data_IF_408534988828
#
_entry.id   IF_408534988828
#
_cell.length_a   1.000
_cell.length_b   1.000
_cell.length_c   1.000
_cell.angle_alpha   90.00
_cell.angle_beta   90.00
_cell.angle_gamma   90.00
#
_symmetry.space_group_name_H-M   'P 1'
#
loop_
_entity.id
_entity.type
_entity.pdbx_description
1 polymer ?
#
# COMPACT_ATOMS: atom_id res chain seq x y z
N UNK A 1 11.17 -74.73 -45.33
CA UNK A 1 11.80 -73.43 -43.59
C UNK A 1 10.86 -72.47 -44.43
N UNK A 2 9.75 -72.58 -43.70
CA UNK A 2 9.18 -71.19 -43.44
C UNK A 2 7.73 -71.26 -42.41
N UNK A 3 8.88 -70.35 -41.84
CA UNK A 3 8.02 -69.61 -40.61
C UNK A 3 6.69 -68.98 -40.85
N UNK A 4 5.64 -69.25 -40.36
CA UNK A 4 4.13 -68.80 -40.95
C UNK A 4 4.35 -67.28 -40.96
N UNK A 5 3.83 -66.88 -41.80
CA UNK A 5 3.92 -65.15 -41.90
C UNK A 5 2.63 -64.93 -40.64
N UNK A 6 1.79 -65.97 -40.52
CA UNK A 6 0.93 -65.73 -38.97
C UNK A 6 1.55 -64.90 -38.00
N UNK A 7 2.60 -65.91 -37.42
CA UNK A 7 3.58 -65.39 -36.20
C UNK A 7 4.13 -64.28 -36.34
N UNK A 8 4.59 -64.14 -37.30
CA UNK A 8 5.20 -62.37 -37.41
C UNK A 8 3.98 -61.58 -37.16
N UNK A 9 3.30 -61.70 -37.63
CA UNK A 9 2.05 -60.61 -37.57
C UNK A 9 1.81 -60.26 -36.09
N UNK A 10 1.55 -61.67 -35.50
CA UNK A 10 0.80 -61.81 -33.98
C UNK A 10 1.77 -61.49 -33.14
N UNK A 11 3.18 -61.17 -33.34
CA UNK A 11 4.70 -60.88 -32.21
C UNK A 11 4.52 -59.33 -32.47
N UNK A 12 4.54 -59.23 -33.87
CA UNK A 12 3.72 -57.68 -34.24
C UNK A 12 3.04 -56.45 -33.34
N UNK A 13 1.80 -57.70 -33.35
CA UNK A 13 0.68 -56.84 -32.57
C UNK A 13 0.71 -57.02 -30.91
N UNK A 14 1.98 -58.17 -30.70
CA UNK A 14 2.09 -57.87 -29.27
C UNK A 14 2.95 -57.07 -29.02
N UNK A 15 4.06 -56.32 -30.03
CA UNK A 15 4.75 -55.52 -29.84
C UNK A 15 3.97 -54.06 -29.90
N UNK A 16 3.06 -53.70 -30.47
CA UNK A 16 2.48 -52.78 -30.65
C UNK A 16 1.63 -52.38 -29.63
N UNK A 17 1.08 -53.37 -28.89
CA UNK A 17 -0.07 -53.46 -28.00
C UNK A 17 0.90 -53.35 -26.57
N UNK A 18 2.13 -53.61 -26.91
CA UNK A 18 3.55 -53.22 -25.38
C UNK A 18 3.87 -51.78 -25.72
N UNK A 19 3.57 -51.37 -26.91
CA UNK A 19 4.18 -50.11 -26.70
C UNK A 19 2.98 -48.96 -26.59
N UNK A 20 1.72 -49.56 -26.73
CA UNK A 20 0.48 -48.47 -26.19
C UNK A 20 0.22 -48.61 -25.13
N UNK A 21 0.43 -49.47 -24.37
CA UNK A 21 0.41 -50.02 -22.50
C UNK A 21 1.32 -49.24 -22.02
N UNK A 22 2.68 -49.04 -22.87
CA UNK A 22 3.45 -48.18 -22.20
C UNK A 22 3.58 -46.98 -22.62
N UNK A 23 2.94 -46.30 -23.77
CA UNK A 23 2.39 -44.58 -23.80
C UNK A 23 1.42 -44.39 -22.62
N UNK A 24 0.72 -45.72 -22.28
CA UNK A 24 -0.35 -45.44 -21.09
C UNK A 24 0.33 -45.50 -19.63
N UNK A 25 1.12 -45.73 -19.56
CA UNK A 25 2.02 -45.25 -17.87
C UNK A 25 1.84 -43.54 -18.43
N UNK A 26 0.75 -42.83 -17.78
CA UNK A 26 0.73 -41.88 -17.65
C UNK A 26 2.29 -41.61 -16.92
N UNK A 27 2.76 -40.09 -17.34
CA UNK A 27 3.75 -39.40 -16.59
C UNK A 27 2.73 -38.65 -15.37
N UNK A 28 2.48 -39.60 -14.45
CA UNK A 28 1.97 -38.49 -13.63
C UNK A 28 3.14 -37.56 -13.50
N UNK A 29 2.41 -35.97 -13.70
CA UNK A 29 3.01 -35.02 -13.76
C UNK A 29 2.20 -35.15 -11.62
N UNK A 30 3.07 -35.31 -11.19
CA UNK A 30 2.78 -35.04 -9.86
C UNK A 30 2.95 -33.31 -9.32
N UNK A 31 1.64 -32.41 -9.26
CA UNK A 31 1.80 -31.09 -8.47
C UNK A 31 0.79 -30.92 -9.40
N UNK A 32 0.75 -30.51 -10.88
CA UNK A 32 -0.04 -29.31 -11.45
C UNK A 32 -1.69 -29.55 -11.49
N UNK A 33 -2.41 -28.67 -10.71
CA UNK A 33 -3.77 -28.67 -10.56
C UNK A 33 -4.36 -28.31 -11.94
N UNK A 34 -5.81 -29.46 -12.16
CA UNK A 34 -6.44 -28.78 -13.19
C UNK A 34 -6.67 -27.47 -13.85
N UNK A 35 -7.37 -27.25 -15.15
CA UNK A 35 -7.51 -25.81 -15.51
C UNK A 35 -8.87 -25.57 -14.57
N UNK A 36 -9.91 -25.94 -14.59
CA UNK A 36 -10.83 -26.13 -13.86
C UNK A 36 -10.56 -26.12 -12.54
N UNK A 37 -9.66 -26.87 -11.40
CA UNK A 37 -9.75 -26.49 -10.54
C UNK A 37 -9.20 -25.18 -10.30
N UNK A 38 -8.12 -24.62 -11.11
CA UNK A 38 -7.39 -23.02 -10.85
C UNK A 38 -8.29 -21.90 -10.90
N UNK A 39 -9.16 -22.03 -12.03
CA UNK A 39 -10.22 -20.95 -12.51
C UNK A 39 -11.50 -21.32 -10.98
N UNK A 40 -11.69 -22.50 -10.45
CA UNK A 40 -12.56 -22.06 -9.50
C UNK A 40 -12.25 -21.41 -7.85
N UNK A 41 -10.55 -21.88 -8.26
CA UNK A 41 -9.95 -20.88 -6.94
C UNK A 41 -9.76 -19.51 -7.11
N UNK A 42 -9.30 -19.41 -8.48
CA UNK A 42 -9.22 -18.07 -8.55
C UNK A 42 -10.74 -17.16 -8.81
N UNK A 43 -11.86 -17.60 -9.05
CA UNK A 43 -13.34 -16.99 -8.90
C UNK A 43 -13.06 -16.70 -7.71
N UNK A 44 -13.29 -17.84 -6.60
CA UNK A 44 -13.02 -17.39 -5.20
C UNK A 44 -12.79 -16.41 -4.51
N UNK A 45 -11.16 -16.56 -4.78
CA UNK A 45 -10.17 -15.36 -4.64
C UNK A 45 -10.49 -14.22 -5.04
N UNK A 46 -10.78 -14.24 -6.37
CA UNK A 46 -11.78 -12.80 -6.57
C UNK A 46 -12.86 -12.45 -5.53
N UNK A 47 -13.18 -13.32 -5.13
CA UNK A 47 -15.26 -12.58 -4.39
C UNK A 47 -14.09 -11.86 -3.17
N UNK A 48 -13.15 -13.05 -2.68
CA UNK A 48 -12.65 -12.82 -1.31
C UNK A 48 -12.03 -11.59 -1.16
N UNK A 49 -11.17 -10.88 -2.08
CA UNK A 49 -10.52 -9.97 -2.42
C UNK A 49 -11.48 -8.75 -3.10
N UNK A 50 -12.75 -8.90 -3.26
CA UNK A 50 -13.47 -7.92 -4.18
C UNK A 50 -12.68 -7.44 -5.30
N UNK A 51 -12.07 -8.30 -6.33
CA UNK A 51 -11.37 -7.78 -7.48
C UNK A 51 -12.70 -7.88 -8.66
N UNK A 52 -12.57 -7.29 -9.47
CA UNK A 52 -13.00 -6.74 -10.86
C UNK A 52 -12.24 -6.36 -11.95
N UNK A 53 -12.65 -6.86 -13.08
CA UNK A 53 -11.48 -6.30 -14.56
C UNK A 53 -13.04 -5.99 -15.40
N UNK A 54 -12.28 -4.74 -16.27
CA UNK A 54 -13.27 -4.54 -16.83
C UNK A 54 -12.74 -4.11 -18.33
N UNK A 55 -11.58 -4.77 -18.63
CA UNK A 55 -10.71 -4.01 -19.52
C UNK A 55 -11.10 -5.53 -20.50
N UNK A 56 -11.57 -5.54 -21.65
CA UNK A 56 -10.88 -6.68 -22.37
C UNK A 56 -9.86 -7.70 -22.48
N UNK A 57 -10.17 -8.81 -21.96
CA UNK A 57 -8.79 -9.94 -21.82
C UNK A 57 -7.92 -9.52 -20.54
N UNK A 58 -8.19 -8.58 -19.76
CA UNK A 58 -7.21 -8.35 -18.69
C UNK A 58 -8.07 -9.60 -17.12
N UNK A 59 -9.36 -9.74 -17.16
CA UNK A 59 -9.21 -10.89 -16.39
C UNK A 59 -8.92 -12.15 -16.78
N UNK A 60 -8.35 -12.64 -17.81
CA UNK A 60 -7.75 -13.49 -18.47
C UNK A 60 -6.66 -13.10 -18.06
N UNK A 61 -5.83 -12.87 -18.13
CA UNK A 61 -4.44 -12.03 -17.93
C UNK A 61 -4.07 -12.41 -16.60
N UNK A 62 -4.93 -12.00 -15.73
CA UNK A 62 -4.56 -11.72 -14.38
C UNK A 62 -4.91 -13.15 -13.69
N UNK A 63 -5.71 -14.06 -14.77
CA UNK A 63 -6.02 -15.56 -14.22
C UNK A 63 -4.50 -16.20 -14.46
N UNK A 64 -4.36 -15.85 -15.37
CA UNK A 64 -2.76 -16.55 -15.93
C UNK A 64 -1.85 -16.25 -14.97
N UNK A 65 -1.35 -15.13 -14.34
CA UNK A 65 -0.89 -14.49 -12.91
C UNK A 65 -1.03 -15.19 -11.94
N UNK A 66 -2.37 -15.29 -11.69
CA UNK A 66 -3.00 -15.83 -10.46
C UNK A 66 -2.76 -17.15 -10.43
N UNK A 67 -2.41 -18.09 -11.72
CA UNK A 67 -2.23 -19.47 -11.97
C UNK A 67 -0.55 -19.62 -11.90
N UNK A 68 0.24 -19.11 -12.52
CA UNK A 68 1.59 -18.79 -12.25
C UNK A 68 1.77 -18.71 -10.65
N UNK A 69 1.64 -17.96 -9.99
CA UNK A 69 2.06 -17.33 -8.70
C UNK A 69 1.26 -19.07 -7.59
N UNK A 70 0.02 -19.55 -8.11
CA UNK A 70 -0.37 -20.51 -7.34
C UNK A 70 0.97 -21.55 -7.74
N UNK A 71 1.29 -21.66 -8.64
CA UNK A 71 2.04 -22.94 -8.83
C UNK A 71 3.53 -22.48 -8.27
N UNK A 72 4.14 -21.21 -7.91
CA UNK A 72 5.40 -21.42 -7.24
C UNK A 72 4.68 -21.31 -5.95
N UNK A 73 3.37 -21.18 -5.32
CA UNK A 73 2.75 -21.62 -3.99
C UNK A 73 3.22 -22.45 -3.53
N UNK A 74 2.48 -23.82 -4.80
CA UNK A 74 2.30 -25.00 -4.63
C UNK A 74 3.90 -26.15 -4.07
N UNK A 75 4.92 -24.99 -4.62
CA UNK A 75 6.03 -25.90 -5.25
C UNK A 75 6.73 -25.45 -4.16
N UNK A 76 7.07 -24.36 -3.39
CA UNK A 76 7.29 -23.66 -2.09
C UNK A 76 7.06 -24.58 -0.76
N UNK A 77 5.11 -24.98 -1.08
CA UNK A 77 4.67 -25.12 0.33
C UNK A 77 4.98 -26.93 0.16
N UNK A 78 5.08 -27.72 -0.79
CA UNK A 78 5.77 -29.13 -0.98
C UNK A 78 7.06 -29.21 -0.27
N UNK A 79 7.90 -28.21 -0.78
CA UNK A 79 9.42 -27.59 0.37
C UNK A 79 9.31 -27.75 1.63
N UNK A 80 8.18 -26.50 1.87
CA UNK A 80 8.31 -26.46 3.37
C UNK A 80 7.27 -27.46 4.00
N UNK A 81 6.85 -28.41 3.55
CA UNK A 81 6.04 -29.99 3.92
C UNK A 81 6.91 -31.02 3.87
N UNK A 82 8.07 -31.19 3.18
CA UNK A 82 9.50 -31.84 3.08
C UNK A 82 10.85 -31.15 4.01
N UNK A 83 10.26 -29.84 4.97
CA UNK A 83 11.01 -29.72 6.21
C UNK A 83 12.24 -28.32 5.36
N UNK A 84 12.15 -27.83 4.28
CA UNK A 84 13.05 -27.66 3.23
C UNK A 84 13.14 -25.65 3.64
N UNK A 85 11.63 -25.28 4.01
CA UNK A 85 11.48 -24.29 4.42
C UNK A 85 11.00 -24.08 5.71
N UNK A 86 10.41 -22.93 6.40
CA UNK A 86 9.68 -23.14 8.06
C UNK A 86 8.78 -21.53 7.83
N UNK A 87 8.27 -21.33 6.58
CA UNK A 87 7.88 -20.49 6.24
C UNK A 87 6.60 -21.03 5.05
N UNK A 88 5.50 -20.17 5.03
CA UNK A 88 3.94 -20.59 3.64
C UNK A 88 4.08 -19.37 3.39
N UNK A 89 4.06 -19.58 1.92
CA UNK A 89 3.26 -18.98 0.79
C UNK A 89 1.55 -18.90 0.82
N UNK A 90 1.42 -17.87 0.26
CA UNK A 90 -0.31 -18.11 0.23
C UNK A 90 -0.79 -17.15 -0.59
N UNK A 91 -2.21 -17.03 -1.20
CA UNK A 91 -2.83 -16.38 -2.01
C UNK A 91 -3.78 -15.20 -1.54
N UNK A 92 -2.59 -14.18 -1.58
CA UNK A 92 -3.11 -13.09 -0.80
C UNK A 92 -3.44 -12.45 -1.81
N UNK A 93 -3.30 -11.01 -1.32
CA UNK A 93 -4.17 -9.92 -2.38
C UNK A 93 -3.35 -9.56 -3.52
N UNK A 94 -2.13 -9.70 -3.24
CA UNK A 94 -1.24 -9.64 -4.72
C UNK A 94 -0.62 -10.99 -5.26
N UNK A 95 -1.79 -12.35 -5.12
CA UNK A 95 -1.58 -13.15 -6.11
C UNK A 95 -2.11 -12.91 -7.31
N UNK A 96 -2.69 -12.04 -8.14
CA UNK A 96 -2.79 -11.85 -9.38
C UNK A 96 -1.79 -10.59 -10.15
N UNK A 97 -0.80 -10.68 -9.21
CA UNK A 97 0.17 -9.44 -9.96
C UNK A 97 1.28 -10.16 -9.93
N UNK A 98 2.34 -10.15 -11.24
CA UNK A 98 3.76 -10.52 -11.38
C UNK A 98 4.60 -9.52 -10.31
N UNK A 99 5.37 -9.68 -10.66
CA UNK A 99 6.89 -9.65 -9.31
C UNK A 99 6.80 -7.86 -9.60
N UNK A 100 7.37 -7.82 -11.23
CA UNK A 100 7.67 -6.77 -11.57
C UNK A 100 6.67 -5.65 -11.44
N UNK A 101 5.33 -5.87 -11.75
CA UNK A 101 3.92 -4.78 -11.51
C UNK A 101 3.99 -5.06 -9.75
N UNK A 102 4.04 -5.51 -8.86
CA UNK A 102 4.48 -5.61 -7.11
C UNK A 102 4.99 -4.79 -7.04
N UNK A 103 6.38 -5.08 -7.73
CA UNK A 103 7.50 -4.15 -7.01
C UNK A 103 7.74 -2.88 -7.96
N UNK A 104 6.86 -2.70 -8.69
CA UNK A 104 6.62 -0.78 -9.28
C UNK A 104 6.03 0.12 -8.71
N UNK A 105 4.92 -0.99 -7.64
CA UNK A 105 3.40 -0.12 -7.32
C UNK A 105 3.69 -0.22 -5.84
N UNK A 106 4.41 -1.41 -4.81
CA UNK A 106 4.08 -1.08 -3.45
C UNK A 106 5.30 -1.05 -2.87
N UNK A 107 6.36 -0.86 -3.44
CA UNK A 107 7.65 -0.24 -2.94
C UNK A 107 7.97 1.30 -2.78
N UNK A 108 9.11 1.64 -1.99
CA UNK A 108 8.79 2.91 -2.37
C UNK A 108 10.42 3.37 -1.18
N UNK A 109 10.66 2.71 -0.57
CA UNK A 109 12.12 3.50 0.31
C UNK A 109 13.05 3.78 -1.06
N UNK A 110 13.40 5.12 -0.82
CA UNK A 110 14.63 5.72 -2.08
C UNK A 110 16.12 5.87 -0.81
N UNK A 111 16.80 5.13 -0.41
CA UNK A 111 18.34 4.99 0.07
C UNK A 111 18.83 5.90 -0.74
N UNK A 112 19.80 7.33 0.24
CA UNK A 112 20.76 8.16 -0.67
C UNK A 112 22.44 7.39 -0.07
N UNK A 113 23.03 7.66 -0.29
CA UNK A 113 24.43 7.25 -0.27
C UNK A 113 25.15 7.80 0.73
N UNK A 114 24.64 9.30 0.48
CA UNK A 114 25.53 10.51 1.25
C UNK A 114 24.60 11.45 2.21
N UNK A 115 23.82 10.65 2.80
CA UNK A 115 23.10 11.60 3.62
C UNK A 115 23.75 11.26 5.62
N UNK A 116 24.27 12.37 6.27
CA UNK A 116 24.26 12.20 7.56
C UNK A 116 23.57 12.07 8.36
N UNK A 117 24.06 11.01 8.88
CA UNK A 117 23.30 9.67 10.04
C UNK A 117 23.53 11.00 11.45
N UNK A 118 22.15 10.59 12.42
CA UNK A 118 22.35 11.19 13.46
C UNK A 118 22.59 9.93 14.64
N UNK A 119 23.61 8.92 14.46
CA UNK A 119 24.36 8.02 14.93
C UNK A 119 23.77 7.68 16.32
N UNK A 120 23.46 6.79 17.32
CA UNK A 120 22.62 6.34 18.51
C UNK A 120 24.38 6.10 19.01
N UNK A 121 24.65 6.63 20.22
CA UNK A 121 25.65 6.08 21.28
C UNK A 121 24.37 5.16 22.61
N UNK A 122 23.67 5.40 22.12
CA UNK A 122 22.72 4.67 23.87
C UNK A 122 22.36 2.87 23.39
N UNK A 123 22.89 2.53 21.67
CA UNK A 123 22.22 1.43 21.27
C UNK A 123 23.72 1.05 20.46
N UNK A 124 24.73 1.08 20.79
CA UNK A 124 25.87 0.51 20.69
C UNK A 124 25.82 -1.07 20.95
N UNK A 125 26.52 -2.19 20.75
CA UNK A 125 26.19 -3.53 20.88
C UNK A 125 27.93 -3.40 21.86
N UNK A 126 26.88 -3.93 23.21
CA UNK A 126 27.98 -4.34 24.05
C UNK A 126 27.70 -5.97 24.32
N UNK A 127 28.97 -6.75 24.47
CA UNK A 127 28.42 -8.06 24.63
C UNK A 127 28.07 -8.50 26.08
N UNK A 128 28.09 -7.81 26.94
CA UNK A 128 27.48 -8.16 28.61
C UNK A 128 26.63 -7.73 28.60
N UNK A 129 25.58 -7.26 28.00
CA UNK A 129 24.28 -6.82 28.19
C UNK A 129 23.11 -7.68 28.11
N UNK A 130 22.42 -7.75 28.94
CA UNK A 130 21.41 -9.10 28.92
C UNK A 130 19.95 -8.37 28.71
N UNK A 131 19.50 -8.69 27.29
CA UNK A 131 18.44 -7.89 26.82
C UNK A 131 17.30 -9.15 26.79
N UNK A 132 16.25 -8.39 27.43
CA UNK A 132 14.75 -9.75 27.43
C UNK A 132 14.96 -10.49 26.10
N UNK A 133 14.29 -11.71 26.49
CA UNK A 133 14.50 -12.81 25.39
C UNK A 133 13.59 -12.67 24.30
N UNK A 134 12.34 -12.45 24.43
CA UNK A 134 11.55 -11.59 23.71
C UNK A 134 10.71 -10.25 24.25
N UNK A 135 10.47 -9.91 22.63
CA UNK A 135 9.66 -8.00 23.55
C UNK A 135 8.90 -8.53 22.25
N UNK A 136 7.67 -7.88 22.42
CA UNK A 136 6.22 -7.71 21.54
C UNK A 136 6.03 -6.69 22.16
N UNK A 137 5.75 -4.98 21.32
CA UNK A 137 5.41 -4.11 21.61
C UNK A 137 3.72 -4.18 21.51
N UNK A 138 3.25 -5.27 20.61
CA UNK A 138 1.53 -5.18 20.49
C UNK A 138 1.31 -5.26 21.18
N UNK A 139 1.73 -6.54 22.74
CA UNK A 139 1.08 -6.61 24.03
C UNK A 139 1.42 -5.63 24.68
N UNK A 140 1.79 -4.66 24.53
CA UNK A 140 2.34 -3.45 25.74
C UNK A 140 0.97 -2.29 24.96
N UNK A 141 0.32 -2.58 24.18
CA UNK A 141 -0.28 -1.40 23.24
C UNK A 141 0.49 -0.45 22.83
N UNK A 142 1.18 -0.96 22.16
CA UNK A 142 2.17 0.54 21.84
C UNK A 142 2.53 0.03 20.03
N UNK A 143 1.60 -0.57 19.61
CA UNK A 143 1.21 -0.59 18.07
C UNK A 143 -0.01 -0.51 18.10
N UNK A 144 0.01 0.41 16.80
CA UNK A 144 -1.83 0.51 16.32
C UNK A 144 -1.62 -0.60 15.31
N UNK A 145 -3.42 -0.35 15.05
CA UNK A 145 -3.78 -1.43 13.67
C UNK A 145 -2.79 -1.01 12.55
N UNK A 146 -2.78 -2.25 11.86
CA UNK A 146 -2.53 -2.34 10.59
C UNK A 146 -3.58 -1.65 9.46
N UNK A 147 -2.56 -0.62 8.65
CA UNK A 147 -2.88 0.34 8.14
C UNK A 147 -2.91 -0.57 6.79
N UNK A 148 -3.05 0.38 5.50
CA UNK A 148 -3.13 -0.32 3.87
C UNK A 148 -2.45 0.91 3.26
N UNK A 149 -1.10 0.60 2.58
CA UNK A 149 -0.87 2.39 1.80
C UNK A 149 -1.17 2.15 0.15
N UNK A 150 -1.78 1.02 -0.23
CA UNK A 150 -2.56 0.80 -1.05
C UNK A 150 -1.31 0.91 -2.44
N UNK A 151 -1.28 1.47 -4.06
CA UNK A 151 -0.73 1.65 -4.58
C UNK A 151 0.10 2.78 -4.70
N UNK A 152 0.56 3.17 -3.55
CA UNK A 152 1.79 4.65 -3.03
C UNK A 152 2.71 4.14 -2.60
N UNK A 153 4.00 4.47 -2.95
CA UNK A 153 5.53 4.16 -2.70
C UNK A 153 5.02 4.88 -1.04
N UNK A 154 4.61 5.07 -0.14
CA UNK A 154 4.33 6.07 0.95
C UNK A 154 5.24 5.03 1.93
N UNK A 155 5.49 3.49 2.27
CA UNK A 155 5.80 2.94 3.16
C UNK A 155 6.92 3.68 4.38
N UNK A 156 7.45 4.44 3.86
CA UNK A 156 8.55 5.20 4.26
C UNK A 156 7.80 6.43 5.63
N UNK A 157 6.29 6.65 4.74
CA UNK A 157 5.24 7.49 5.96
C UNK A 157 5.00 6.46 6.86
N UNK A 158 4.27 5.20 6.66
CA UNK A 158 4.15 4.20 7.60
C UNK A 158 5.06 3.89 8.45
N UNK A 159 6.05 3.79 8.20
CA UNK A 159 7.21 3.08 9.43
C UNK A 159 7.61 4.11 10.17
N UNK A 160 7.55 5.64 9.80
CA UNK A 160 7.42 6.61 10.66
C UNK A 160 7.07 7.05 11.45
N UNK A 161 5.77 7.00 11.48
CA UNK A 161 4.37 6.90 12.11
C UNK A 161 4.15 5.73 12.87
N UNK A 162 4.32 4.69 12.50
CA UNK A 162 4.38 3.49 13.35
C UNK A 162 5.29 3.50 15.08
N UNK A 163 6.89 4.30 14.44
CA UNK A 163 7.46 4.69 15.18
C UNK A 163 7.06 5.42 16.40
N UNK A 164 6.38 6.33 15.66
CA UNK A 164 6.02 7.75 16.45
C UNK A 164 4.57 7.45 17.63
N UNK A 165 3.70 6.81 16.77
CA UNK A 165 2.67 5.77 17.68
C UNK A 165 3.26 5.10 18.74
N UNK A 166 3.88 4.61 19.30
CA UNK A 166 4.90 3.82 19.52
C UNK A 166 5.58 4.33 20.48
N UNK A 167 6.30 5.64 20.28
CA UNK A 167 6.79 5.85 21.37
C UNK A 167 6.24 7.29 22.54
N UNK A 168 5.05 7.54 21.45
CA UNK A 168 4.23 8.22 22.30
C UNK A 168 3.57 7.48 23.23
N UNK A 169 2.79 6.05 22.67
CA UNK A 169 2.35 5.74 23.72
C UNK A 169 3.33 5.24 25.11
N UNK A 170 4.13 4.58 24.38
CA UNK A 170 5.10 4.62 25.78
C UNK A 170 5.72 5.81 26.75
N UNK A 171 5.73 6.98 26.11
CA UNK A 171 5.76 7.25 27.14
C UNK A 171 4.40 8.39 28.14
N UNK A 172 3.35 8.13 27.23
CA UNK A 172 2.36 9.29 27.82
C UNK A 172 1.27 7.78 27.83
N UNK A 173 1.09 7.29 27.19
CA UNK A 173 -0.02 6.04 27.46
C UNK A 173 -1.34 6.10 26.71
N UNK A 174 -0.80 7.05 25.65
CA UNK A 174 -1.86 7.10 25.12
C UNK A 174 -1.76 6.80 23.33
N UNK A 175 -2.11 5.84 22.80
CA UNK A 175 -1.99 5.36 21.27
C UNK A 175 -2.70 6.22 20.87
N UNK A 176 -2.49 6.92 20.09
CA UNK A 176 -2.97 7.91 19.21
C UNK A 176 -2.82 8.02 17.53
N UNK A 177 -3.38 7.07 16.75
CA UNK A 177 -3.85 6.90 14.98
C UNK A 177 -3.00 7.92 14.48
N UNK A 178 -2.27 8.19 13.82
CA UNK A 178 -1.30 9.66 13.41
C UNK A 178 -1.48 9.55 11.52
N UNK A 179 -1.57 10.62 10.76
CA UNK A 179 -1.48 11.36 9.84
C UNK A 179 -0.63 10.41 9.06
N UNK A 180 -0.03 9.60 8.14
CA UNK A 180 0.89 9.38 6.86
C UNK A 180 0.69 10.10 5.58
N UNK A 181 -0.76 10.72 5.66
CA UNK A 181 -0.67 11.07 4.61
C UNK A 181 -0.18 12.58 4.49
N UNK A 182 -0.19 13.62 5.65
CA UNK A 182 0.75 14.79 6.10
C UNK A 182 1.46 14.84 5.93
N UNK A 183 2.14 13.49 5.91
CA UNK A 183 3.61 13.10 5.83
C UNK A 183 4.14 13.19 3.94
N UNK A 184 2.83 12.44 3.26
CA UNK A 184 2.95 12.07 2.09
C UNK A 184 2.76 13.48 0.93
N UNK A 185 1.97 14.13 1.63
CA UNK A 185 1.91 15.61 1.30
C UNK A 185 2.58 17.14 1.59
N UNK A 186 2.91 16.82 2.63
CA UNK A 186 4.19 18.15 3.63
C UNK A 186 5.20 17.68 3.65
N UNK A 187 6.07 16.77 3.21
CA UNK A 187 7.26 16.57 3.58
C UNK A 187 8.24 16.28 1.68
N UNK A 188 8.36 17.43 1.45
CA UNK A 188 8.40 18.06 0.04
C UNK A 188 9.85 18.66 0.18
N UNK A 189 10.57 18.33 0.76
CA UNK A 189 11.98 18.60 0.74
C UNK A 189 13.18 17.90 0.22
N UNK A 190 12.92 16.45 0.35
CA UNK A 190 13.89 15.25 0.43
C UNK A 190 12.76 14.00 0.20
N UNK A 191 11.72 13.81 1.09
CA UNK A 191 10.79 13.22 0.10
C UNK A 191 9.69 13.45 -1.05
N UNK A 192 9.09 12.11 -1.38
CA UNK A 192 9.04 12.61 -2.71
C UNK A 192 7.25 11.95 -2.90
N UNK A 193 7.01 11.99 -1.53
CA UNK A 193 4.96 11.22 -1.27
C UNK A 193 5.00 9.70 -1.59
N UNK A 194 4.28 9.59 -2.82
CA UNK A 194 3.95 8.25 -3.83
C UNK A 194 5.19 7.94 -4.11
N UNK A 195 6.34 8.41 -4.54
CA UNK A 195 7.64 8.18 -5.34
C UNK A 195 8.36 8.01 -4.07
N UNK A 196 8.06 7.67 -3.05
CA UNK A 196 8.96 7.39 -1.81
C UNK A 196 9.71 8.50 -1.68
N UNK A 197 10.62 7.73 -0.20
CA UNK A 197 11.27 8.65 0.65
C UNK A 197 12.11 7.62 2.06
N UNK A 198 12.20 8.37 3.06
CA UNK A 198 13.29 7.85 3.94
C UNK A 198 12.43 8.55 5.50
N UNK A 199 12.60 7.61 6.55
CA UNK A 199 12.06 7.71 7.91
C UNK A 199 12.48 8.89 8.34
N UNK A 200 13.93 9.06 8.27
CA UNK A 200 14.85 10.39 9.25
C UNK A 200 14.48 11.63 8.72
N UNK A 201 13.92 11.89 7.49
CA UNK A 201 13.42 12.83 7.16
C UNK A 201 12.49 13.29 7.17
N UNK A 202 11.27 12.66 7.66
CA UNK A 202 10.13 12.28 7.85
C UNK A 202 10.11 12.96 9.53
N UNK A 203 10.84 11.98 10.12
CA UNK A 203 11.08 12.56 11.66
C UNK A 203 11.56 13.80 12.33
N UNK A 204 12.41 14.43 10.75
CA UNK A 204 12.87 15.87 11.08
C UNK A 204 11.46 17.14 10.45
N UNK A 205 10.96 16.15 9.41
CA UNK A 205 9.93 17.27 9.10
C UNK A 205 8.57 17.48 10.18
N UNK A 206 8.69 16.48 11.42
CA UNK A 206 7.23 16.19 12.40
C UNK A 206 8.61 17.36 13.30
N UNK A 207 9.86 17.34 13.66
CA UNK A 207 10.40 18.22 14.79
C UNK A 207 9.90 19.58 13.93
N UNK A 208 10.59 20.14 13.12
CA UNK A 208 10.08 21.41 12.39
C UNK A 208 8.72 21.63 12.17
N UNK A 209 7.88 20.93 12.27
CA UNK A 209 6.41 21.18 11.64
C UNK A 209 5.98 21.48 13.18
N UNK A 210 6.80 21.14 14.23
CA UNK A 210 6.09 21.54 15.66
C UNK A 210 4.56 19.95 15.91
N UNK A 211 5.18 19.05 15.29
CA UNK A 211 4.06 17.95 15.61
C UNK A 211 3.84 17.27 14.27
N UNK A 212 2.79 16.06 14.46
CA UNK A 212 2.08 15.51 13.19
C UNK A 212 0.03 15.79 14.08
N UNK A 213 -0.53 15.46 12.61
CA UNK A 213 -2.06 15.26 13.07
C UNK A 213 -2.41 14.08 13.10
N UNK A 214 -3.51 13.65 14.23
CA UNK A 214 -4.30 12.46 13.99
C UNK A 214 -4.79 11.88 12.31
N UNK A 215 -4.80 10.35 12.43
CA UNK A 215 -5.20 9.83 11.05
C UNK A 215 -6.58 10.39 10.58
N UNK A 216 -7.59 10.79 11.38
CA UNK A 216 -9.12 11.25 11.71
C UNK A 216 -9.40 12.48 11.27
N UNK A 217 -8.02 13.79 11.39
CA UNK A 217 -7.93 14.76 11.02
C UNK A 217 -7.04 15.17 9.77
N UNK A 218 -6.65 14.52 8.94
CA UNK A 218 -5.91 14.15 7.61
C UNK A 218 -6.21 12.92 7.29
N UNK A 219 -7.09 12.19 6.52
CA UNK A 219 -7.31 10.80 6.60
C UNK A 219 -5.90 10.62 5.44
N UNK A 220 -5.59 9.35 5.11
CA UNK A 220 -5.03 8.83 3.97
C UNK A 220 -5.96 8.61 3.24
N UNK A 221 -5.60 9.17 2.01
CA UNK A 221 -5.52 8.97 0.61
C UNK A 221 -5.02 8.20 -0.93
N UNK A 222 -3.61 7.51 0.20
CA UNK A 222 -3.05 6.91 -1.26
C UNK A 222 -2.59 7.07 -2.28
N UNK A 223 -2.75 8.43 -2.71
CA UNK A 223 -1.61 9.22 -3.57
C UNK A 223 -1.22 10.47 -3.46
N UNK A 224 -0.54 11.62 -3.81
CA UNK A 224 0.01 12.44 -3.33
C UNK A 224 -1.31 13.69 -3.83
N UNK A 225 -0.87 14.67 -2.42
CA UNK A 225 -2.30 15.83 -2.39
C UNK A 225 -0.86 16.88 -2.42
N UNK A 226 -1.94 17.98 -2.31
CA UNK A 226 -1.15 19.25 -1.76
C UNK A 226 -1.47 19.47 -0.06
N UNK A 227 -0.38 19.84 0.49
CA UNK A 227 -0.07 20.09 1.74
C UNK A 227 -1.41 21.29 2.29
N UNK A 228 -2.03 20.31 2.97
CA UNK A 228 -3.22 21.16 3.66
C UNK A 228 -2.70 21.43 4.92
N UNK A 229 -2.75 23.27 4.84
CA UNK A 229 -2.85 23.94 5.94
C UNK A 229 -3.93 24.27 6.83
N UNK A 230 -4.86 24.10 6.38
CA UNK A 230 -6.14 23.74 7.33
C UNK A 230 -6.25 22.48 7.90
N UNK A 231 -5.84 21.26 7.02
CA UNK A 231 -5.94 19.88 8.19
C UNK A 231 -4.61 19.86 9.19
N UNK A 232 -3.73 20.54 8.59
CA UNK A 232 -2.07 20.60 9.21
C UNK A 232 -2.36 21.35 10.53
N UNK A 233 -3.15 21.23 11.48
CA UNK A 233 -2.97 22.40 12.58
C UNK A 233 -2.77 21.85 14.29
N UNK A 234 -3.44 20.44 14.11
CA UNK A 234 -4.09 20.53 15.29
C UNK A 234 -2.43 19.75 16.39
N UNK A 235 -1.68 19.05 15.43
CA UNK A 235 -0.26 19.04 15.59
C UNK A 235 -0.26 18.12 17.06
N UNK A 236 -1.04 16.93 17.14
CA UNK A 236 -1.80 16.42 18.26
C UNK A 236 -0.45 15.35 19.24
N UNK A 237 0.73 14.64 17.96
CA UNK A 237 1.61 14.21 18.94
C UNK A 237 3.17 15.45 18.19
N UNK A 238 4.16 15.19 19.32
CA UNK A 238 5.26 15.82 18.92
C UNK A 238 6.38 14.56 18.90
N UNK A 239 7.22 14.80 18.79
CA UNK A 239 8.95 13.98 19.03
C UNK A 239 9.90 15.28 18.71
N UNK A 240 10.95 15.01 19.86
CA UNK A 240 12.09 15.80 20.25
C UNK A 240 13.13 15.41 19.51
N UNK A 241 13.46 14.39 18.68
CA UNK A 241 14.80 14.29 18.16
C UNK A 241 14.35 12.74 17.46
N UNK A 242 15.47 12.16 16.48
CA UNK A 242 15.71 11.21 16.62
C UNK A 242 16.64 10.60 16.26
N UNK A 243 17.35 9.46 16.14
CA UNK A 243 19.09 8.58 16.31
C UNK A 243 18.85 7.43 15.38
N UNK A 244 19.46 7.19 14.64
CA UNK A 244 20.00 6.04 13.73
C UNK A 244 20.43 4.82 14.60
N UNK A 245 20.13 3.79 14.78
CA UNK A 245 20.72 2.81 15.42
C UNK A 245 21.92 2.26 14.41
N UNK A 246 23.42 1.53 15.29
CA UNK A 246 24.24 1.57 14.65
C UNK A 246 24.16 0.35 13.65
N UNK A 247 24.34 0.95 12.38
CA UNK A 247 24.17 -0.29 10.85
C UNK A 247 24.88 -1.53 11.13
N UNK A 248 24.06 -1.96 10.32
CA UNK A 248 25.16 -3.77 10.11
C UNK A 248 25.08 -4.54 11.61
N UNK A 249 24.33 -4.32 12.83
CA UNK A 249 24.18 -4.63 13.68
C UNK A 249 22.95 -5.20 14.38
N UNK A 250 22.48 -6.44 14.39
CA UNK A 250 21.36 -7.25 14.80
C UNK A 250 21.16 -6.73 15.97
N UNK A 251 22.23 -6.72 16.95
CA UNK A 251 22.07 -6.83 18.33
C UNK A 251 21.93 -5.63 18.65
N UNK A 252 22.60 -4.41 18.25
CA UNK A 252 22.88 -2.87 17.86
C UNK A 252 21.04 -2.52 18.28
N UNK A 253 20.32 -3.12 16.97
CA UNK A 253 18.69 -3.19 16.47
C UNK A 253 18.24 -3.84 17.87
N UNK A 254 18.65 -5.40 17.95
CA UNK A 254 17.62 -6.03 19.12
C UNK A 254 17.86 -5.09 20.35
N UNK A 255 18.66 -4.49 20.79
CA UNK A 255 18.77 -3.34 22.08
C UNK A 255 17.66 -1.98 22.01
N UNK A 256 17.81 -1.66 20.52
CA UNK A 256 16.74 -0.40 20.28
C UNK A 256 15.27 -1.17 20.19
N UNK A 257 15.11 -2.21 19.83
CA UNK A 257 13.90 -2.89 19.62
C UNK A 257 13.44 -3.40 21.46
N UNK A 258 14.34 -3.69 21.84
CA UNK A 258 13.83 -3.94 23.22
C UNK A 258 13.53 -2.68 23.90
N UNK A 259 13.50 -1.78 23.64
CA UNK A 259 12.71 -0.12 24.45
C UNK A 259 11.75 0.58 23.79
N UNK A 260 11.74 0.40 22.44
CA UNK A 260 10.73 0.77 22.01
C UNK A 260 10.41 0.13 19.94
N UNK A 261 9.18 0.58 19.46
CA UNK A 261 9.23 0.24 18.37
C UNK A 261 10.24 0.81 17.39
N UNK A 262 11.33 0.39 16.13
CA UNK A 262 12.16 0.69 15.20
C UNK A 262 11.99 0.69 13.99
N UNK A 263 11.73 1.86 12.88
CA UNK A 263 11.76 1.83 11.81
C UNK A 263 12.91 1.55 10.89
N UNK A 264 12.48 0.71 10.08
CA UNK A 264 13.72 -0.18 9.25
C UNK A 264 13.40 -0.04 8.11
N UNK A 265 14.08 0.19 6.96
CA UNK A 265 14.31 -0.17 5.90
C UNK A 265 14.58 -1.92 4.98
N UNK A 266 14.00 -2.77 4.39
CA UNK A 266 14.27 -4.02 3.89
C UNK A 266 14.02 -4.07 2.48
N UNK A 267 14.95 -5.34 1.86
CA UNK A 267 14.97 -5.43 0.37
C UNK A 267 13.19 -6.40 0.89
N UNK A 268 12.36 -6.10 0.12
CA UNK A 268 10.99 -6.85 0.29
C UNK A 268 10.77 -7.00 -1.32
N UNK A 269 11.15 -7.04 -2.35
CA UNK A 269 10.92 -7.40 -3.46
C UNK A 269 11.25 -8.81 -4.35
N UNK A 270 11.27 -9.28 -3.80
CA UNK A 270 10.81 -11.16 -4.20
C UNK A 270 9.85 -11.56 -3.95
N UNK A 271 9.26 -12.49 -4.89
CA UNK A 271 8.30 -13.21 -4.61
C UNK A 271 7.58 -14.03 -3.71
N UNK A 272 8.75 -14.55 -3.19
CA UNK A 272 8.62 -15.06 -1.64
C UNK A 272 8.06 -14.17 -0.64
N UNK A 273 8.47 -13.03 -0.73
CA UNK A 273 8.05 -11.86 0.16
C UNK A 273 6.50 -11.26 -0.34
N UNK A 274 6.72 -11.34 -1.13
CA UNK A 274 4.89 -10.51 -2.15
C UNK A 274 3.97 -11.89 -1.64
N UNK A 275 4.33 -12.78 -1.29
CA UNK A 275 3.10 -14.03 -1.47
C UNK A 275 3.32 -14.37 -0.29
N UNK A 276 4.08 -14.41 1.32
CA UNK A 276 4.42 -14.86 2.42
C UNK A 276 3.21 -14.70 3.08
N UNK A 277 2.86 -15.38 3.73
CA UNK A 277 1.41 -15.82 4.21
C UNK A 277 1.73 -16.38 6.02
N UNK A 278 2.62 -16.78 6.43
CA UNK A 278 2.75 -17.29 7.68
C UNK A 278 4.53 -18.39 7.84
N UNK A 279 4.96 -18.34 9.23
CA UNK A 279 5.89 -18.83 9.16
C UNK A 279 7.45 -17.79 9.53
N UNK A 280 8.48 -18.65 9.70
CA UNK A 280 9.90 -17.35 9.95
C UNK A 280 10.14 -17.66 8.69
N UNK A 281 10.30 -16.32 7.91
CA UNK A 281 10.60 -16.29 6.70
C UNK A 281 12.33 -16.63 6.67
N UNK A 282 12.30 -17.11 5.76
CA UNK A 282 14.13 -17.52 5.68
C UNK A 282 14.19 -17.41 4.43
N UNK A 283 13.52 -17.24 3.60
CA UNK A 283 13.90 -16.68 1.83
C UNK A 283 14.65 -15.93 1.68
N UNK A 284 14.68 -16.04 0.15
CA UNK A 284 16.05 -15.25 -0.16
C UNK A 284 15.37 -13.18 -0.69
N UNK A 285 16.93 -12.91 0.26
CA UNK A 285 16.65 -11.23 -0.25
C UNK A 285 17.93 -11.30 -0.31
N UNK A 286 17.94 -9.93 -1.07
CA UNK A 286 19.61 -9.58 -0.76
C UNK A 286 19.69 -7.98 0.38
N UNK A 287 19.84 -6.58 -0.39
CA UNK A 287 20.04 -5.80 0.65
C UNK A 287 19.77 -4.16 -0.38
N UNK A 288 19.40 -4.52 -1.07
CA UNK A 288 18.74 -3.21 -2.08
C UNK A 288 17.51 -2.88 -1.43
N UNK A 289 17.72 -1.77 -0.16
CA UNK A 289 16.27 -1.52 0.79
C UNK A 289 15.25 -0.63 -0.50
N UNK A 290 14.11 -1.47 -0.45
CA UNK A 290 13.29 -0.43 -1.19
C UNK A 290 11.84 -1.08 -0.28
N UNK A 291 11.71 -0.85 0.90
CA UNK A 291 10.71 -0.98 1.21
C UNK A 291 10.75 -0.74 2.95
N UNK A 292 9.73 0.53 3.68
CA UNK A 292 10.12 0.30 5.01
C UNK A 292 8.93 0.07 5.97
N UNK A 293 9.75 -0.47 7.16
CA UNK A 293 8.73 -1.51 7.98
C UNK A 293 9.32 -0.96 9.32
N UNK A 294 8.52 -1.69 10.10
CA UNK A 294 8.25 -1.05 11.43
C UNK A 294 8.79 -2.91 12.34
N UNK A 295 10.24 -2.81 13.02
CA UNK A 295 10.21 -4.08 14.15
C UNK A 295 9.96 -3.78 15.36
N UNK A 296 8.54 -3.98 15.47
CA UNK A 296 7.83 -3.99 16.81
C UNK A 296 8.16 -5.13 17.63
N UNK A 297 8.86 -5.81 17.72
CA UNK A 297 9.39 -6.90 18.28
C UNK A 297 10.15 -7.99 17.89
N UNK A 298 10.90 -9.18 18.64
CA UNK A 298 11.63 -10.15 18.48
C UNK A 298 10.97 -10.98 19.68
N UNK A 299 11.69 -12.68 18.80
CA UNK A 299 11.41 -13.68 19.64
C UNK A 299 12.21 -14.66 19.53
N UNK A 300 12.16 -16.19 20.09
CA UNK A 300 12.74 -17.78 19.67
C UNK A 300 11.59 -18.43 19.35
N UNK A 301 10.83 -19.06 17.80
CA UNK A 301 10.54 -20.15 18.36
C UNK A 301 11.40 -21.93 17.41
N UNK A 302 10.79 -22.83 18.14
CA UNK A 302 11.65 -23.93 18.23
C UNK A 302 13.38 -23.34 17.92
N UNK A 303 13.63 -23.11 18.35
CA UNK A 303 15.45 -22.56 18.33
C UNK A 303 15.83 -21.55 17.01
N UNK A 304 14.88 -21.07 16.91
CA UNK A 304 14.53 -20.02 15.50
C UNK A 304 14.02 -18.34 16.09
N UNK A 305 15.63 -17.90 15.85
CA UNK A 305 15.01 -16.60 16.18
C UNK A 305 14.45 -16.09 15.26
N UNK A 306 13.52 -14.66 15.69
CA UNK A 306 12.92 -13.99 14.73
C UNK A 306 12.49 -12.46 15.22
N UNK A 307 12.87 -11.30 14.33
CA UNK A 307 12.09 -10.41 14.66
C UNK A 307 10.19 -10.23 14.13
N UNK A 308 9.32 -9.40 14.70
CA UNK A 308 8.22 -9.55 14.38
C UNK A 308 8.45 -8.19 13.66
N UNK A 309 7.72 -7.97 12.34
CA UNK A 309 7.90 -6.88 12.15
C UNK A 309 6.33 -6.40 11.15
N UNK A 310 5.91 -5.38 11.70
CA UNK A 310 4.50 -4.66 10.85
C UNK A 310 4.96 -3.92 9.88
N UNK A 311 4.04 -4.78 8.59
CA UNK A 311 3.94 -4.29 7.56
C UNK A 311 2.32 -3.11 6.95
N UNK A 312 2.90 -2.50 5.92
CA UNK A 312 1.99 -1.51 5.44
C UNK A 312 1.07 -1.99 4.12
N UNK A 313 0.49 -3.28 4.06
CA UNK A 313 -0.34 -3.94 2.83
C UNK A 313 -1.81 -4.22 3.46
N UNK A 314 -2.21 -4.12 4.30
CA UNK A 314 -3.23 -4.55 4.88
C UNK A 314 -3.23 -5.76 5.86
N UNK A 315 -4.22 -5.72 6.83
CA UNK A 315 -4.11 -7.25 7.21
C UNK A 315 -4.46 -8.68 6.86
N UNK A 316 -4.80 -8.52 5.29
CA UNK A 316 -4.88 -9.23 4.49
C UNK A 316 -3.50 -10.32 3.75
N UNK A 317 -2.37 -9.38 4.32
CA UNK A 317 -1.14 -9.94 4.21
C UNK A 317 -0.19 -10.20 4.86
N UNK A 318 0.19 -11.83 5.11
CA UNK A 318 1.54 -12.26 6.14
C UNK A 318 0.39 -12.68 6.93
N UNK A 319 0.93 -12.74 8.32
CA UNK A 319 0.30 -13.04 9.64
C UNK A 319 -0.03 -11.83 10.29
N UNK A 320 -1.43 -11.44 9.55
CA UNK A 320 -2.38 -10.67 9.60
C UNK A 320 -1.92 -9.24 9.76
N UNK A 321 -0.91 -9.09 8.82
CA UNK A 321 -0.35 -7.54 8.34
C UNK A 321 1.02 -7.76 8.97
N UNK A 322 1.67 -8.72 9.59
CA UNK A 322 2.76 -8.78 9.94
C UNK A 322 3.74 -10.04 9.50
N UNK A 323 5.02 -9.91 9.74
CA UNK A 323 6.14 -10.75 8.82
C UNK A 323 7.20 -11.05 10.06
N UNK A 324 7.17 -12.78 10.46
CA UNK A 324 7.90 -12.89 10.77
C UNK A 324 9.48 -13.11 10.40
N UNK A 325 10.52 -12.33 10.31
CA UNK A 325 11.60 -12.69 10.13
C UNK A 325 13.05 -13.31 10.13
N UNK A 326 13.50 -13.58 9.58
CA UNK A 326 14.67 -14.69 10.54
C UNK A 326 15.79 -13.79 10.87
N UNK A 327 15.75 -13.98 12.45
CA UNK A 327 17.15 -13.07 13.07
C UNK A 327 18.55 -13.96 13.46
N UNK A 328 19.87 -13.40 13.31
CA UNK A 328 20.99 -13.60 14.29
C UNK A 328 21.31 -14.44 13.01
N UNK A 329 21.42 -13.83 11.50
CA UNK A 329 21.99 -14.70 10.59
C UNK A 329 23.73 -14.04 10.66
N UNK A 330 24.57 -14.93 9.37
CA UNK A 330 25.73 -14.85 9.48
C UNK A 330 25.83 -13.50 9.05
N UNK A 331 25.06 -13.10 7.87
CA UNK A 331 25.51 -11.19 7.53
C UNK A 331 25.24 -10.07 8.51
N UNK A 332 25.84 -9.44 8.55
CA UNK A 332 25.69 -8.45 9.64
C UNK A 332 24.64 -7.51 9.40
N UNK A 333 24.26 -7.18 8.20
CA UNK A 333 22.92 -6.58 7.98
C UNK A 333 21.77 -6.88 7.84
N UNK A 334 21.35 -7.75 8.78
CA UNK A 334 20.18 -8.86 9.01
C UNK A 334 19.62 -9.32 7.99
N UNK A 335 18.56 -10.52 8.14
CA UNK A 335 17.98 -10.82 6.82
C UNK A 335 17.11 -9.38 5.88
N UNK A 336 17.12 -9.59 5.08
CA UNK A 336 16.98 -8.46 3.74
C UNK A 336 17.51 -7.32 4.13
N UNK A 337 18.51 -7.20 4.63
CA UNK A 337 19.32 -5.88 5.67
C UNK A 337 18.65 -4.99 6.33
N UNK A 338 17.60 -5.79 7.22
CA UNK A 338 16.91 -4.83 8.30
C UNK A 338 17.49 -4.34 9.45
N UNK A 339 19.38 -4.66 9.22
CA UNK A 339 19.93 -4.06 10.39
C UNK A 339 20.84 -2.65 9.66
N UNK A 340 20.46 -2.31 8.04
CA UNK A 340 21.48 -1.60 7.42
C UNK A 340 20.42 -0.10 7.22
N UNK A 341 19.68 0.50 7.72
CA UNK A 341 19.04 1.66 7.80
C UNK A 341 17.78 1.41 9.04
N UNK A 342 18.33 1.22 10.19
CA UNK A 342 17.11 0.93 11.78
C UNK A 342 17.41 2.36 12.29
N UNK A 343 16.41 3.41 12.39
CA UNK A 343 15.70 4.90 13.12
C UNK A 343 14.72 4.78 13.92
N UNK A 344 14.75 5.61 14.81
CA UNK A 344 14.28 5.45 15.82
C UNK A 344 13.67 7.48 16.25
N UNK A 345 12.41 7.61 16.76
CA UNK A 345 12.03 8.56 17.05
C UNK A 345 12.51 8.79 18.45
N UNK A 346 12.69 10.19 19.17
CA UNK A 346 12.80 10.32 20.43
C UNK A 346 11.84 11.37 21.04
N UNK A 347 11.14 11.02 22.65
CA UNK A 347 10.15 12.18 23.12
C UNK A 347 10.30 11.98 24.56
N UNK A 348 10.73 12.88 25.01
CA UNK A 348 11.02 13.05 26.37
C UNK A 348 9.66 13.54 27.17
N UNK A 349 8.76 13.96 26.41
CA UNK A 349 7.70 15.07 27.08
C UNK A 349 6.24 14.61 26.43
N UNK A 350 5.34 15.28 27.49
CA UNK A 350 3.29 14.89 26.96
C UNK A 350 3.63 16.09 25.68
N UNK A 351 2.67 15.05 25.39
CA UNK A 351 1.92 15.90 23.70
C UNK A 351 1.10 17.52 23.98
N UNK A 352 1.45 18.42 23.19
CA UNK A 352 1.11 19.37 23.29
C UNK A 352 -0.59 19.69 23.57
N UNK A 353 -1.27 20.51 24.73
CA UNK A 353 -2.28 20.50 25.05
C UNK A 353 -3.28 20.13 23.98
N UNK A 354 -4.19 19.42 23.71
CA UNK A 354 -4.94 19.13 22.43
C UNK A 354 -5.75 20.17 21.95
N UNK A 355 -5.80 20.76 21.24
CA UNK A 355 -6.65 21.96 20.79
C UNK A 355 -8.06 21.54 20.83
N UNK A 356 -8.54 20.29 21.01
CA UNK A 356 -9.70 20.07 21.29
C UNK A 356 -10.16 19.60 19.76
N UNK A 357 -11.18 19.12 19.23
CA UNK A 357 -11.43 18.64 17.89
C UNK A 357 -11.21 19.65 17.24
N UNK A 358 -10.60 19.65 16.06
CA UNK A 358 -10.70 20.27 15.20
C UNK A 358 -11.74 20.51 14.23
N UNK A 359 -12.49 21.47 14.51
CA UNK A 359 -13.69 21.92 13.55
C UNK A 359 -14.00 21.50 12.61
N UNK A 360 -14.84 20.74 12.21
CA UNK A 360 -15.05 19.66 10.74
C UNK A 360 -14.39 20.71 9.73
N UNK A 361 -13.49 20.58 9.07
CA UNK A 361 -13.29 20.79 7.70
C UNK A 361 -14.86 21.39 7.12
N UNK A 362 -14.66 23.35 6.67
CA UNK A 362 -15.83 23.10 5.63
C UNK A 362 -16.24 22.10 4.55
N UNK A 363 -17.14 21.36 4.87
CA UNK A 363 -17.43 20.33 3.71
C UNK A 363 -17.62 21.10 2.33
N UNK A 364 -16.95 20.99 1.48
CA UNK A 364 -16.50 21.68 -0.12
C UNK A 364 -17.95 22.16 -0.44
N UNK A 365 -18.29 23.39 -0.26
CA UNK A 365 -19.57 24.01 -0.40
C UNK A 365 -19.82 23.74 -2.20
N UNK A 366 -21.12 23.03 -2.29
CA UNK A 366 -21.54 23.01 -3.86
C UNK A 366 -21.60 24.38 -4.92
N UNK A 367 -21.20 24.38 -5.98
CA UNK A 367 -21.04 25.40 -6.36
C UNK A 367 -22.28 26.10 -6.64
N UNK A 368 -22.61 26.87 -6.83
CA UNK A 368 -23.66 27.67 -6.30
C UNK A 368 -23.90 28.05 -8.17
N UNK A 369 -24.80 27.69 -8.74
CA UNK A 369 -24.93 28.12 -9.94
C UNK A 369 -25.58 29.54 -10.12
N UNK A 370 -27.05 29.53 -9.64
CA UNK A 370 -27.83 30.58 -8.86
C UNK A 370 -28.92 30.74 -7.85
N UNK A 371 -30.17 30.99 -7.99
CA UNK A 371 -30.70 30.93 -6.71
C UNK A 371 -31.16 29.90 -6.16
N UNK A 372 -31.39 29.28 -7.68
CA UNK A 372 -32.19 27.98 -7.32
C UNK A 372 -31.62 26.44 -6.88
N UNK A 373 -30.87 26.30 -8.14
CA UNK A 373 -29.65 25.42 -8.63
C UNK A 373 -27.87 25.71 -8.20
N UNK A 374 -27.54 24.41 -7.88
CA UNK A 374 -26.13 24.16 -7.42
C UNK A 374 -26.01 22.95 -7.88
N UNK A 375 -24.33 22.87 -8.26
CA UNK A 375 -23.23 22.14 -8.82
C UNK A 375 -22.64 20.96 -7.77
N UNK A 376 -22.03 19.97 -8.33
CA UNK A 376 -21.40 19.66 -6.94
C UNK A 376 -20.17 19.86 -6.82
N UNK A 377 -19.58 19.64 -5.37
CA UNK A 377 -17.84 20.55 -5.22
C UNK A 377 -17.49 20.55 -6.65
N UNK A 378 -16.08 21.39 -6.37
CA UNK A 378 -14.87 21.07 -7.54
C UNK A 378 -15.39 21.50 -9.02
N UNK A 379 -16.93 21.66 -9.36
CA UNK A 379 -17.55 21.82 -10.95
C UNK A 379 -17.87 23.34 -11.10
N UNK A 380 -18.03 23.54 -12.23
CA UNK A 380 -17.95 24.78 -13.28
C UNK A 380 -19.69 24.66 -13.52
N UNK A 381 -20.49 25.56 -13.34
CA UNK A 381 -22.22 26.04 -13.28
C UNK A 381 -21.90 26.62 -14.70
N UNK A 382 -22.17 26.21 -15.80
CA UNK A 382 -22.69 26.10 -17.71
C UNK A 382 -24.03 26.68 -17.73
N UNK A 383 -24.24 27.87 -18.17
CA UNK A 383 -25.70 28.18 -18.62
C UNK A 383 -26.30 26.97 -19.88
N UNK A 384 -26.92 25.96 -20.05
CA UNK A 384 -27.54 25.53 -20.72
C UNK A 384 -28.37 25.89 -21.76
N UNK A 385 -29.59 27.13 -21.25
CA UNK A 385 -30.33 27.24 -21.53
C UNK A 385 -31.03 28.88 -20.94
N UNK A 386 -30.10 29.84 -21.86
CA UNK A 386 -29.98 31.51 -22.19
C UNK A 386 -31.64 32.06 -22.96
N UNK A 387 -31.98 33.13 -22.12
CA UNK A 387 -32.94 34.40 -22.73
C UNK A 387 -32.81 35.60 -22.05
N UNK A 388 -32.06 36.37 -22.66
CA UNK A 388 -32.08 37.84 -22.40
C UNK A 388 -30.74 37.85 -21.76
N UNK A 389 -30.65 38.24 -20.49
CA UNK A 389 -29.20 37.58 -19.81
C UNK A 389 -29.85 37.44 -18.57
N UNK A 390 -30.62 36.38 -18.52
CA UNK A 390 -31.37 35.09 -17.47
C UNK A 390 -31.18 33.22 -18.15
N UNK A 391 -30.28 33.23 -17.05
CA UNK A 391 -29.94 31.64 -17.39
C UNK A 391 -31.60 30.62 -16.51
N UNK A 392 -32.36 29.95 -17.66
CA UNK A 392 -33.21 28.98 -17.30
C UNK A 392 -32.91 27.73 -16.55
N UNK A 393 -31.33 27.43 -17.14
CA UNK A 393 -30.94 25.72 -16.97
C UNK A 393 -29.79 25.83 -17.36
N UNK A 394 -29.19 25.19 -15.59
CA UNK A 394 -27.76 25.13 -15.62
C UNK A 394 -27.16 23.99 -15.70
N UNK A 395 -25.97 23.53 -16.15
CA UNK A 395 -25.46 22.20 -16.21
C UNK A 395 -24.14 22.41 -15.49
N UNK A 396 -23.65 21.45 -14.79
CA UNK A 396 -22.23 21.26 -13.84
C UNK A 396 -21.08 20.78 -15.10
N UNK A 397 -19.90 21.53 -15.33
CA UNK A 397 -19.13 20.67 -16.05
C UNK A 397 -17.99 20.05 -14.70
N UNK A 398 -17.47 18.64 -14.74
CA UNK A 398 -16.69 18.21 -13.70
C UNK A 398 -15.27 18.40 -13.75
N UNK A 399 -15.12 19.66 -13.71
CA UNK A 399 -13.92 20.54 -14.19
C UNK A 399 -13.88 21.74 -13.27
N UNK A 400 -13.31 22.66 -12.24
CA UNK A 400 -13.03 23.52 -11.95
C UNK A 400 -12.42 24.87 -12.80
N UNK A 401 -13.42 25.84 -13.09
CA UNK A 401 -12.85 27.04 -13.65
C UNK A 401 -12.94 26.78 -15.61
N UNK A 402 -13.84 25.65 -15.14
CA UNK A 402 -13.93 25.27 -17.13
C UNK A 402 -14.77 26.11 -18.30
N UNK A 403 -13.96 26.48 -19.13
CA UNK A 403 -14.78 26.79 -20.32
C UNK A 403 -15.50 26.85 -20.71
N UNK A 404 -17.53 26.99 -20.85
CA UNK A 404 -18.67 26.52 -21.01
C UNK A 404 -18.54 26.61 -22.66
N UNK A 405 -18.69 25.87 -23.40
CA UNK A 405 -18.79 25.89 -25.00
C UNK A 405 -20.32 25.89 -25.41
N UNK A 406 -20.08 26.47 -26.46
CA UNK A 406 -21.16 27.46 -27.11
C UNK A 406 -22.17 26.00 -27.30
N UNK A 407 -21.93 24.77 -27.54
CA UNK A 407 -23.03 23.95 -27.97
C UNK A 407 -23.71 22.92 -26.67
N UNK A 408 -23.94 23.90 -25.78
CA UNK A 408 -24.29 24.09 -24.27
C UNK A 408 -24.47 22.64 -23.59
N UNK A 409 -23.54 22.03 -24.44
CA UNK A 409 -23.36 20.33 -23.75
C UNK A 409 -21.85 20.00 -23.13
N UNK A 410 -21.02 20.78 -23.65
CA UNK A 410 -19.56 20.37 -23.38
C UNK A 410 -18.87 21.47 -22.63
N UNK A 411 -17.56 21.14 -21.96
CA UNK A 411 -16.99 22.45 -20.99
C UNK A 411 -15.42 21.84 -21.50
N UNK A 412 -14.31 22.54 -21.38
CA UNK A 412 -13.16 22.11 -21.95
C UNK A 412 -12.25 22.95 -20.03
N UNK A 413 -11.11 22.03 -19.60
CA UNK A 413 -10.78 22.36 -18.79
C UNK A 413 -10.41 23.62 -19.11
N UNK A 414 -9.66 24.71 -18.16
CA UNK A 414 -9.29 25.63 -18.24
C UNK A 414 -7.71 26.27 -18.79
N UNK A 415 -6.93 25.34 -18.97
CA UNK A 415 -6.19 25.04 -19.18
C UNK A 415 -5.86 24.68 -21.29
N UNK A 416 -7.04 23.98 -21.43
CA UNK A 416 -8.00 24.01 -22.92
C UNK A 416 -8.76 24.98 -23.32
N UNK A 417 -9.14 26.33 -23.03
CA UNK A 417 -9.93 26.85 -22.80
C UNK A 417 -10.68 26.63 -24.03
N UNK A 418 -10.63 26.64 -25.73
CA UNK A 418 -11.06 26.86 -26.35
C UNK A 418 -11.79 25.73 -27.37
N UNK A 419 -13.08 25.68 -26.65
CA UNK A 419 -14.30 24.31 -27.81
C UNK A 419 -14.26 24.07 -29.05
N UNK A 420 -13.23 23.43 -29.07
CA UNK A 420 -13.71 22.60 -30.89
C UNK A 420 -14.90 22.13 -30.80
N UNK A 421 -16.41 22.39 -31.25
CA UNK A 421 -17.49 21.58 -31.14
C UNK A 421 -17.69 20.67 -32.13
N UNK A 422 -16.99 21.10 -33.37
CA UNK A 422 -17.41 19.93 -34.22
C UNK A 422 -16.67 18.93 -34.13
N UNK A 423 -14.96 18.61 -33.66
CA UNK A 423 -14.30 18.01 -33.18
C UNK A 423 -14.48 17.06 -31.89
N UNK A 424 -15.14 17.62 -30.92
CA UNK A 424 -15.67 17.14 -29.68
C UNK A 424 -14.62 17.75 -28.90
N UNK A 425 -13.03 18.48 -29.35
CA UNK A 425 -12.14 19.05 -28.43
C UNK A 425 -12.10 20.24 -28.02
N UNK A 426 -11.10 20.05 -26.85
CA UNK A 426 -10.52 21.30 -26.39
C UNK A 426 -9.01 21.87 -26.48
N UNK A 427 -8.46 22.94 -27.03
CA UNK A 427 -7.19 23.17 -27.86
C UNK A 427 -6.87 24.03 -26.39
N UNK A 428 -5.23 24.52 -26.82
CA UNK A 428 -4.50 25.36 -25.61
C UNK A 428 -5.12 26.75 -26.41
N UNK A 429 -4.82 26.81 -28.02
CA UNK A 429 -4.96 28.20 -28.62
C UNK A 429 -5.27 27.76 -30.14
N UNK A 430 -5.73 28.74 -31.01
CA UNK A 430 -6.72 28.64 -31.87
C UNK A 430 -6.09 27.71 -33.19
N UNK A 431 -4.02 27.78 -33.08
CA UNK A 431 -3.53 26.50 -33.86
C UNK A 431 -2.58 25.64 -33.35
N UNK A 432 -3.39 25.45 -32.29
CA UNK A 432 -2.53 24.32 -31.51
C UNK A 432 -2.51 22.68 -32.14
N UNK A 433 -1.74 22.40 -32.17
CA UNK A 433 -1.60 20.73 -32.74
C UNK A 433 -2.24 19.67 -31.41
N UNK A 434 -2.21 20.31 -30.08
CA UNK A 434 -2.57 19.80 -29.05
C UNK A 434 -3.84 20.03 -28.56
N UNK A 435 -4.81 18.65 -28.45
CA UNK A 435 -6.16 18.72 -28.31
C UNK A 435 -6.33 17.96 -27.37
N UNK A 436 -7.36 18.01 -25.97
CA UNK A 436 -8.24 17.39 -25.25
C UNK A 436 -9.27 16.75 -25.48
N UNK A 437 -10.15 15.79 -24.75
CA UNK A 437 -11.53 15.51 -25.31
C UNK A 437 -12.32 16.44 -24.70
N UNK A 438 -13.31 17.02 -25.12
CA UNK A 438 -14.14 18.14 -24.24
C UNK A 438 -14.84 17.34 -23.34
N UNK A 439 -15.57 17.84 -22.27
CA UNK A 439 -16.28 17.13 -21.43
C UNK A 439 -17.34 17.32 -20.82
N UNK A 440 -18.49 16.15 -20.99
CA UNK A 440 -20.11 16.44 -20.91
C UNK A 440 -20.50 16.94 -19.59
N UNK A 441 -21.49 17.81 -19.82
CA UNK A 441 -22.10 18.30 -18.68
C UNK A 441 -23.20 17.46 -18.14
N UNK A 442 -23.47 17.54 -16.64
CA UNK A 442 -24.27 16.80 -15.80
C UNK A 442 -25.40 18.22 -15.67
N UNK A 443 -26.63 17.89 -15.24
CA UNK A 443 -27.97 18.99 -15.31
C UNK A 443 -27.35 19.07 -13.85
N UNK A 444 -27.58 20.88 -13.60
CA UNK A 444 -27.31 21.12 -12.17
C UNK A 444 -29.05 20.70 -11.44
N UNK A 445 -28.43 20.87 -9.91
CA UNK A 445 -29.34 20.20 -9.13
C UNK A 445 -30.31 21.08 -8.20
N UNK A 446 -31.72 21.54 -8.26
CA UNK A 446 -32.13 22.09 -6.85
C UNK A 446 -30.84 22.32 -5.57
N UNK A 447 -30.82 23.61 -5.09
CA UNK A 447 -30.58 23.21 -3.71
C UNK A 447 -30.30 22.54 -2.51
N UNK A 448 -31.80 22.25 -3.00
CA UNK A 448 -32.54 21.00 -1.84
C UNK A 448 -32.35 19.86 -1.74
N UNK A 449 -31.83 19.44 -3.24
CA UNK A 449 -31.30 17.96 -3.46
C UNK A 449 -29.85 17.50 -3.00
N UNK A 450 -29.13 19.01 -2.34
CA UNK A 450 -27.49 18.44 -1.70
C UNK A 450 -27.22 18.87 -0.05
N UNK A 451 -28.78 18.80 0.44
CA UNK A 451 -29.11 19.05 1.90
C UNK A 451 -29.59 17.92 2.87
N UNK A 452 -29.28 16.57 2.08
CA UNK A 452 -29.90 15.59 2.63
C UNK A 452 -29.28 14.51 3.28
N UNK A 453 -27.61 15.09 4.33
CA UNK A 453 -26.84 14.35 4.60
C UNK A 453 -26.44 14.98 6.02
N UNK A 454 -27.25 15.70 6.85
CA UNK A 454 -27.58 16.19 8.15
C UNK A 454 -28.98 15.37 8.74
N UNK A 455 -29.44 14.52 8.90
CA UNK A 455 -30.68 14.35 9.50
C UNK A 455 -30.82 12.65 10.35
N UNK A 456 -30.25 12.37 11.55
CA UNK A 456 -30.28 11.58 12.48
C UNK A 456 -29.97 12.49 13.76
N UNK A 457 -31.05 12.49 14.40
CA UNK A 457 -31.06 13.15 15.47
C UNK A 457 -32.51 14.63 16.32
N UNK A 458 -33.18 13.90 15.79
CA UNK A 458 -34.18 14.86 16.85
C UNK A 458 -35.29 13.91 17.06
N UNK A 459 -35.51 13.39 18.22
CA UNK A 459 -36.29 12.17 19.11
C UNK A 459 -37.52 12.96 19.21
N UNK A 460 -39.19 12.63 18.71
CA UNK A 460 -39.99 12.37 19.26
C UNK A 460 -40.44 13.41 20.64
N UNK A 461 -41.59 14.57 20.49
CA UNK A 461 -41.88 15.02 22.19
C UNK A 461 -43.09 15.61 20.67
N UNK A 462 -44.38 15.02 21.38
CA UNK A 462 -46.29 15.49 21.27
C UNK A 462 -46.25 14.47 19.99
#
# INVERSE_FOLDING_TARGET
MGASTTSLAAALLLLLVSLAAAADMSIISYGERSEEETRRMYAEWMATHGRTYNAIGEEERRYQVFRDNLRYIDEHNAAADAGVHSFRLGLNRFADLTNDEYRATYLGVRTKPQRERKLSARYHADDNEELPESVDWRTKGAVAEVKDQGSCGSCWAFSTIAGVEGINQIVTGDLISLSEQELVDCDTSYNQGCNGGLMDYAFEFIINNGGIDTEADYPYKGTDGQCDANKKNAKVVTIDSYEDVPANSEKSLQKAVANQPVSVAIEAGGSAFQLYSSGIFTGKCGTELDHGVTAVGYGTENGKDYWIVKNSWGSSWGESGYIRMERNIKASSGKCGIAVEPSYPLKEGANPPNPGPTPPSPTPEPSVCDNYYSCPESTTCCCIYEYGKYCFTWGCCPLEGATCCDDHYSCCPHDYPICNVQQGTCLMGKDSPLSVKATKRTLAKPHWAFSGNTADGMKSSA
#
